data_IF_778295982061
#
_entry.id   IF_778295982061
#
_cell.length_a   1.000
_cell.length_b   1.000
_cell.length_c   1.000
_cell.angle_alpha   90.00
_cell.angle_beta   90.00
_cell.angle_gamma   90.00
#
_symmetry.space_group_name_H-M   'P 1'
#
loop_
_entity.id
_entity.type
_entity.pdbx_description
1 polymer ?
#
# COMPACT_ATOMS: atom_id res chain seq x y z
N UNK A 1 -25.07 2.00 51.61
CA UNK A 1 -24.29 2.03 50.89
C UNK A 1 -24.80 3.64 49.68
N UNK A 2 -24.00 3.91 49.19
CA UNK A 2 -23.68 5.44 48.63
C UNK A 2 -23.97 5.16 47.26
N UNK A 3 -25.07 5.60 46.43
CA UNK A 3 -25.62 5.07 44.71
C UNK A 3 -24.87 6.20 44.04
N UNK A 4 -23.97 7.13 44.58
CA UNK A 4 -22.85 7.52 43.82
C UNK A 4 -21.98 7.21 43.59
N UNK A 5 -21.70 6.13 44.18
CA UNK A 5 -19.60 5.33 43.45
C UNK A 5 -20.56 4.80 42.23
N UNK A 6 -21.24 4.66 41.15
CA UNK A 6 -20.73 3.96 40.29
C UNK A 6 -19.81 4.90 39.59
N UNK A 7 -18.93 4.42 39.07
CA UNK A 7 -17.66 4.59 38.31
C UNK A 7 -17.91 5.23 36.62
N UNK A 8 -17.55 6.46 36.49
CA UNK A 8 -17.87 7.06 35.60
C UNK A 8 -17.85 6.21 34.49
N UNK A 9 -19.06 6.19 33.51
CA UNK A 9 -19.22 5.46 32.17
C UNK A 9 -18.06 5.66 31.49
N UNK A 10 -17.37 4.49 31.70
CA UNK A 10 -15.64 4.37 30.40
C UNK A 10 -16.04 5.26 29.36
N UNK A 11 -15.22 6.23 28.95
CA UNK A 11 -15.64 6.58 27.35
C UNK A 11 -15.52 5.51 26.71
N UNK A 12 -16.86 5.33 25.48
CA UNK A 12 -16.71 4.53 24.40
C UNK A 12 -15.42 4.79 23.64
N UNK A 13 -14.79 3.18 23.33
CA UNK A 13 -14.06 3.26 22.80
C UNK A 13 -14.27 3.55 20.99
N UNK A 14 -13.59 4.62 20.38
CA UNK A 14 -14.01 5.28 19.51
C UNK A 14 -13.01 4.79 18.40
N UNK A 15 -13.89 4.03 17.58
CA UNK A 15 -13.45 3.33 16.56
C UNK A 15 -13.37 3.81 15.17
N UNK A 16 -12.23 3.08 14.93
CA UNK A 16 -11.84 3.66 13.50
C UNK A 16 -11.98 2.99 12.17
N UNK A 17 -12.66 3.08 11.18
CA UNK A 17 -13.39 2.93 9.92
C UNK A 17 -12.09 2.35 9.38
N UNK A 18 -12.55 1.29 8.31
CA UNK A 18 -11.34 0.70 7.55
C UNK A 18 -12.03 0.39 6.20
N UNK A 19 -11.50 0.65 5.25
CA UNK A 19 -12.07 -0.36 3.84
C UNK A 19 -11.32 -0.77 3.32
N UNK A 20 -11.58 -2.26 2.59
CA UNK A 20 -10.76 -3.21 2.14
C UNK A 20 -10.95 -3.81 0.48
N UNK A 21 -10.11 -3.65 -0.23
CA UNK A 21 -10.99 -4.17 -1.64
C UNK A 21 -10.11 -5.90 -1.61
N UNK A 22 -10.19 -6.54 -2.57
CA UNK A 22 -10.02 -7.82 -2.73
C UNK A 22 -9.67 -8.05 -4.29
N UNK A 23 -8.68 -8.74 -4.42
CA UNK A 23 -8.31 -9.42 -5.49
C UNK A 23 -8.97 -10.65 -5.82
N UNK A 24 -10.49 -11.28 -4.79
CA UNK A 24 -10.82 -12.47 -4.67
C UNK A 24 -12.68 -12.09 -4.79
N UNK A 25 -12.62 -11.17 -4.77
CA UNK A 25 -13.93 -10.89 -4.12
C UNK A 25 -14.56 -9.32 -5.04
N UNK A 26 -15.62 -9.26 -5.60
CA UNK A 26 -16.02 -7.96 -6.47
C UNK A 26 -16.66 -6.86 -5.25
N UNK A 27 -16.84 -7.39 -4.16
CA UNK A 27 -17.27 -6.09 -3.30
C UNK A 27 -16.14 -5.55 -2.05
N UNK A 28 -16.43 -4.34 -1.98
CA UNK A 28 -15.53 -3.93 -0.42
C UNK A 28 -15.90 -4.16 0.51
N UNK A 29 -15.34 -4.26 1.51
CA UNK A 29 -15.64 -4.63 3.03
C UNK A 29 -15.06 -3.55 3.96
N UNK A 30 -16.47 -3.29 4.42
CA UNK A 30 -16.01 -2.01 5.39
C UNK A 30 -15.86 -2.69 7.16
N UNK A 31 -14.96 -2.20 7.49
CA UNK A 31 -14.87 -2.94 8.88
C UNK A 31 -14.86 -1.28 10.11
N UNK A 32 -14.44 -1.87 11.28
CA UNK A 32 -13.97 -0.90 12.36
C UNK A 32 -13.18 -1.32 12.82
N UNK A 33 -12.05 -0.77 13.83
CA UNK A 33 -10.94 -1.31 14.32
C UNK A 33 -11.58 0.07 15.82
N UNK A 34 -11.71 -0.88 17.09
CA UNK A 34 -11.41 -0.52 18.65
C UNK A 34 -10.31 -0.65 18.91
N UNK A 35 -9.62 0.17 19.51
CA UNK A 35 -8.52 1.18 19.56
C UNK A 35 -8.28 -0.01 21.52
N UNK A 36 -8.91 0.57 21.97
CA UNK A 36 -9.02 -0.08 23.08
C UNK A 36 -9.22 -1.50 23.91
N UNK A 37 -9.95 -2.48 22.40
CA UNK A 37 -10.54 -3.49 22.69
C UNK A 37 -9.52 -4.54 21.71
N UNK A 38 -8.72 -3.41 21.23
CA UNK A 38 -7.96 -4.60 20.30
C UNK A 38 -8.84 -5.56 19.01
N UNK A 39 -9.78 -5.04 18.63
CA UNK A 39 -11.06 -5.37 17.91
C UNK A 39 -11.02 -4.83 16.06
N UNK A 40 -11.26 -5.79 15.54
CA UNK A 40 -11.37 -5.71 14.07
C UNK A 40 -12.43 -6.18 13.83
N UNK A 41 -13.70 -5.42 13.78
CA UNK A 41 -14.98 -5.76 13.28
C UNK A 41 -15.39 -6.11 11.89
N UNK A 42 -16.57 -6.40 11.18
CA UNK A 42 -17.00 -6.35 9.90
C UNK A 42 -18.17 -5.44 10.29
N UNK A 43 -18.45 -4.54 9.13
CA UNK A 43 -19.55 -3.52 9.34
C UNK A 43 -20.58 -3.53 8.65
N UNK A 44 -20.07 -3.92 7.01
CA UNK A 44 -20.86 -4.11 6.15
C UNK A 44 -19.89 -4.64 4.85
N UNK A 45 -20.65 -5.77 3.85
CA UNK A 45 -19.96 -6.02 2.48
C UNK A 45 -20.51 -5.19 1.58
N UNK A 46 -19.68 -4.34 1.07
CA UNK A 46 -20.82 -3.08 -0.15
C UNK A 46 -20.22 -3.87 -1.16
N UNK A 47 -21.46 -4.12 -1.92
CA UNK A 47 -21.65 -4.66 -3.98
C UNK A 47 -20.62 -3.35 -4.63
N UNK A 48 -20.02 -3.82 -5.18
CA UNK A 48 -18.82 -3.04 -5.78
C UNK A 48 -18.47 -3.52 -7.38
N UNK A 49 -17.60 -3.15 -7.93
CA UNK A 49 -17.10 -3.76 -9.16
C UNK A 49 -15.75 -4.15 -9.48
N UNK A 50 -15.24 -5.16 -8.38
CA UNK A 50 -13.97 -5.66 -8.12
C UNK A 50 -13.53 -6.24 -9.24
N UNK A 51 -12.49 -7.45 -9.20
CA UNK A 51 -11.36 -7.16 -7.84
C UNK A 51 -11.06 -5.78 -8.06
N UNK A 52 -10.51 -5.62 -6.53
CA UNK A 52 -10.19 -4.12 -6.28
C UNK A 52 -8.87 -4.44 -5.94
N UNK A 53 -7.67 -3.95 -6.97
CA UNK A 53 -6.33 -4.06 -6.19
C UNK A 53 -5.49 -2.83 -5.36
N UNK A 54 -6.50 -1.99 -5.63
CA UNK A 54 -5.98 -0.59 -4.82
C UNK A 54 -7.11 0.51 -4.86
N UNK A 55 -6.86 0.65 -3.38
CA UNK A 55 -7.71 2.15 -3.17
C UNK A 55 -7.13 3.47 -2.72
N UNK A 56 -7.59 4.40 -3.00
CA UNK A 56 -6.80 5.76 -2.68
C UNK A 56 -8.23 6.72 -2.04
N UNK A 57 -7.85 7.61 -0.97
CA UNK A 57 -8.96 8.67 -0.66
C UNK A 57 -8.18 9.69 -0.25
N UNK A 58 -9.19 11.10 -0.23
CA UNK A 58 -9.15 12.41 0.10
C UNK A 58 -8.32 12.65 1.21
N UNK A 59 -8.24 13.52 2.01
CA UNK A 59 -7.15 13.75 3.03
C UNK A 59 -8.61 14.25 3.84
N UNK A 60 -9.62 14.45 3.94
CA UNK A 60 -11.08 14.47 4.31
C UNK A 60 -11.74 13.27 4.61
N UNK A 61 -11.34 12.01 4.15
CA UNK A 61 -11.65 10.96 3.76
C UNK A 61 -13.16 10.44 3.52
N UNK A 62 -13.87 11.98 2.80
CA UNK A 62 -15.05 11.44 1.85
C UNK A 62 -15.21 10.72 0.77
N UNK A 63 -14.52 10.77 0.37
CA UNK A 63 -14.56 9.54 -0.95
C UNK A 63 -14.02 8.58 -0.62
N UNK A 64 -13.75 7.34 -1.42
CA UNK A 64 -12.80 6.07 -2.00
C UNK A 64 -13.08 6.12 -3.46
N UNK A 65 -11.42 5.91 -4.28
CA UNK A 65 -11.58 5.46 -4.91
C UNK A 65 -10.59 4.35 -5.74
N UNK A 66 -11.35 3.64 -6.68
CA UNK A 66 -10.78 2.10 -6.62
C UNK A 66 -10.58 1.92 -7.52
N UNK A 67 -9.15 1.54 -8.24
CA UNK A 67 -8.83 0.39 -9.42
C UNK A 67 -9.74 -0.75 -9.44
N UNK A 68 -10.08 -1.54 -10.47
CA UNK A 68 -10.74 -2.67 -11.08
C UNK A 68 -9.61 -3.64 -12.07
N UNK A 69 -10.20 -4.51 -11.72
CA UNK A 69 -9.46 -6.02 -12.55
C UNK A 69 -10.81 -6.10 -13.83
N UNK A 70 -12.06 -5.35 -13.89
CA UNK A 70 -12.66 -5.79 -14.39
C UNK A 70 -12.17 -5.87 -15.93
N UNK A 71 -12.97 -6.39 -17.43
CA UNK A 71 -12.92 -5.63 -18.47
C UNK A 71 -14.64 -5.23 -19.03
N UNK A 72 -14.43 -4.65 -19.49
CA UNK A 72 -13.61 -3.65 -19.86
C UNK A 72 -12.90 -2.83 -18.72
N UNK A 73 -11.72 -2.62 -18.67
CA UNK A 73 -10.89 -1.67 -17.20
C UNK A 73 -11.45 -0.84 -17.05
N UNK A 74 -11.71 -0.57 -15.47
CA UNK A 74 -12.32 0.73 -15.13
C UNK A 74 -11.96 1.28 -13.70
N UNK A 75 -12.10 2.75 -13.38
CA UNK A 75 -12.22 3.04 -12.28
C UNK A 75 -13.41 3.86 -11.61
N UNK A 76 -13.28 3.28 -10.27
CA UNK A 76 -15.15 3.59 -9.64
C UNK A 76 -14.80 4.50 -8.32
N UNK A 77 -15.65 5.26 -7.65
CA UNK A 77 -15.71 6.39 -7.31
C UNK A 77 -16.76 6.16 -6.15
N UNK A 78 -16.14 6.58 -4.52
CA UNK A 78 -17.70 6.01 -4.00
C UNK A 78 -17.55 7.37 -3.02
N UNK A 79 -18.59 7.46 -2.02
CA UNK A 79 -18.88 8.54 -1.20
C UNK A 79 -18.79 7.87 0.10
N UNK A 80 -18.46 8.42 1.40
CA UNK A 80 -18.82 7.60 2.62
C UNK A 80 -19.81 8.13 3.55
N UNK A 81 -20.48 7.55 4.04
CA UNK A 81 -21.34 7.81 4.50
C UNK A 81 -21.14 7.33 6.45
N UNK A 82 -21.60 8.72 6.82
CA UNK A 82 -21.34 8.90 8.23
C UNK A 82 -22.80 8.69 9.62
N UNK A 83 -22.49 7.72 10.58
CA UNK A 83 -23.12 8.29 11.66
C UNK A 83 -21.97 8.63 12.66
N UNK A 84 -22.29 9.33 13.52
CA UNK A 84 -21.85 9.79 14.80
C UNK A 84 -20.85 9.88 14.42
N UNK A 85 -19.94 10.49 13.25
CA UNK A 85 -18.37 10.66 13.09
C UNK A 85 -17.76 9.16 12.03
N UNK A 86 -18.75 8.21 12.73
CA UNK A 86 -18.09 6.87 12.07
C UNK A 86 -18.69 6.55 10.59
N UNK A 87 -17.76 6.11 9.48
CA UNK A 87 -17.59 5.67 8.64
C UNK A 87 -18.53 4.21 8.30
N UNK A 88 -19.89 4.09 8.15
CA UNK A 88 -20.92 3.02 7.97
C UNK A 88 -21.21 2.78 6.73
N UNK A 89 -20.83 3.35 6.22
CA UNK A 89 -21.06 3.01 4.40
C UNK A 89 -20.20 3.62 3.03
N UNK A 90 -20.84 3.05 1.83
CA UNK A 90 -20.26 3.63 1.01
C UNK A 90 -21.48 3.80 -0.19
N UNK A 91 -21.50 5.17 -0.72
CA UNK A 91 -22.39 5.09 -2.00
C UNK A 91 -21.78 5.51 -3.18
N UNK A 92 -21.60 4.13 -4.33
CA UNK A 92 -21.21 5.00 -5.48
C UNK A 92 -21.70 5.87 -6.24
N UNK A 93 -21.25 6.49 -6.56
CA UNK A 93 -20.53 7.97 -7.36
C UNK A 93 -20.71 7.75 -8.83
N UNK A 94 -19.87 7.27 -9.32
CA UNK A 94 -19.15 6.73 -10.72
C UNK A 94 -18.59 6.26 -10.78
N UNK A 95 -18.41 5.62 -12.40
CA UNK A 95 -17.84 4.94 -12.81
C UNK A 95 -17.15 5.17 -14.39
N UNK A 96 -15.55 5.21 -14.71
CA UNK A 96 -15.19 5.93 -16.00
C UNK A 96 -14.38 4.37 -16.42
N UNK A 97 -14.14 4.55 -17.66
CA UNK A 97 -13.86 3.32 -18.82
C UNK A 97 -12.07 4.06 -18.57
N UNK A 98 -11.03 2.89 -18.61
CA UNK A 98 -9.70 3.49 -18.77
C UNK A 98 -8.74 2.62 -19.69
N UNK A 99 -8.07 3.32 -20.76
CA UNK A 99 -7.34 1.86 -21.59
C UNK A 99 -6.96 0.54 -20.98
N UNK A 100 -6.09 0.76 -20.20
CA UNK A 100 -5.35 -0.05 -19.43
C UNK A 100 -5.86 -0.33 -17.87
N UNK A 101 -5.70 -1.62 -17.46
CA UNK A 101 -5.87 -1.86 -16.09
C UNK A 101 -5.15 -1.58 -15.25
N UNK A 102 -5.43 -0.30 -14.23
CA UNK A 102 -4.84 0.54 -13.63
C UNK A 102 -4.73 -0.24 -12.20
N UNK A 103 -3.17 -0.29 -11.20
CA UNK A 103 -2.50 -0.63 -10.41
C UNK A 103 -2.23 0.09 -8.87
N UNK A 104 -2.63 1.71 -9.53
CA UNK A 104 -2.56 2.59 -8.38
C UNK A 104 -3.13 3.57 -8.43
N UNK A 105 -3.62 4.64 -7.51
CA UNK A 105 -4.49 6.16 -7.35
C UNK A 105 -4.14 6.80 -6.33
N UNK A 106 -3.65 8.11 -7.22
CA UNK A 106 -3.20 9.23 -6.40
C UNK A 106 -3.89 10.47 -6.58
N UNK A 107 -4.65 11.21 -5.70
CA UNK A 107 -4.95 12.62 -5.67
C UNK A 107 -4.42 13.70 -4.49
N UNK A 108 -3.38 14.32 -5.40
CA UNK A 108 -2.21 14.90 -4.67
C UNK A 108 -2.95 16.12 -4.35
N UNK A 109 -2.27 17.26 -3.54
CA UNK A 109 -3.17 18.96 -3.56
C UNK A 109 -2.65 19.52 -4.71
N UNK A 110 -4.12 20.21 -5.18
CA UNK A 110 -4.91 20.38 -4.37
C UNK A 110 -6.20 19.82 -4.55
N UNK A 111 -5.99 18.15 -4.94
CA UNK A 111 -7.23 17.65 -5.29
C UNK A 111 -7.84 17.95 -6.28
N UNK A 112 -7.60 18.46 -7.08
CA UNK A 112 -8.32 19.03 -8.79
C UNK A 112 -8.34 17.75 -9.72
N UNK A 113 -6.97 16.45 -9.20
CA UNK A 113 -6.91 15.88 -10.65
C UNK A 113 -6.22 14.77 -9.72
N UNK A 114 -7.44 13.74 -10.17
CA UNK A 114 -7.18 12.15 -9.92
C UNK A 114 -6.10 11.62 -11.15
N UNK A 115 -5.06 11.00 -10.57
CA UNK A 115 -4.07 10.01 -11.76
C UNK A 115 -3.78 8.58 -11.08
N UNK A 116 -3.79 7.84 -11.80
CA UNK A 116 -3.81 6.62 -12.47
C UNK A 116 -2.81 5.59 -13.30
N UNK A 117 -1.77 4.67 -12.38
CA UNK A 117 -1.19 4.10 -13.25
C UNK A 117 -1.27 2.31 -13.14
N UNK A 118 -0.76 1.96 -14.24
CA UNK A 118 -0.61 0.16 -14.57
C UNK A 118 -0.27 0.19 -15.65
N UNK A 119 -0.14 -1.17 -16.08
CA UNK A 119 0.66 -1.91 -16.69
C UNK A 119 1.05 -0.49 -18.24
N UNK A 120 0.94 -0.50 -19.06
CA UNK A 120 1.21 0.14 -20.23
C UNK A 120 0.82 1.75 -20.19
N UNK A 121 -0.43 2.27 -19.61
CA UNK A 121 -0.56 3.06 -19.54
C UNK A 121 -0.91 3.92 -17.97
N UNK A 122 -0.73 5.52 -18.42
CA UNK A 122 -1.24 6.13 -16.86
C UNK A 122 -2.37 6.94 -17.33
N UNK A 123 -3.94 7.26 -16.49
CA UNK A 123 -4.53 8.67 -17.08
C UNK A 123 -4.62 9.25 -15.69
N UNK A 124 -4.75 10.57 -16.73
CA UNK A 124 -5.29 11.93 -15.46
C UNK A 124 -6.68 12.28 -15.95
N UNK A 125 -7.23 12.34 -14.96
CA UNK A 125 -9.01 12.39 -15.32
C UNK A 125 -9.10 14.13 -14.02
N UNK A 126 -9.69 15.18 -14.44
CA UNK A 126 -10.47 16.02 -13.72
C UNK A 126 -11.20 15.42 -12.19
N UNK A 127 -11.16 16.06 -11.29
CA UNK A 127 -12.19 15.54 -10.03
C UNK A 127 -12.53 16.57 -10.30
N UNK A 128 -14.21 15.87 -9.97
CA UNK A 128 -15.53 16.55 -10.25
C UNK A 128 -16.17 17.28 -8.67
N UNK A 129 -15.64 18.89 -8.64
CA UNK A 129 -16.22 19.13 -7.55
C UNK A 129 -17.50 19.21 -6.69
N UNK A 130 -18.66 18.66 -7.52
CA UNK A 130 -20.26 18.80 -7.62
C UNK A 130 -20.61 17.44 -6.71
N UNK A 131 -19.79 16.13 -7.77
CA UNK A 131 -19.48 15.01 -6.89
C UNK A 131 -19.21 13.93 -6.03
N UNK A 132 -17.74 14.42 -6.06
CA UNK A 132 -16.36 14.63 -5.73
C UNK A 132 -15.92 13.04 -6.34
N UNK A 133 -16.49 12.64 -7.69
CA UNK A 133 -16.30 11.22 -9.05
C UNK A 133 -15.20 11.68 -9.64
N UNK A 134 -14.68 10.98 -10.74
CA UNK A 134 -13.99 11.06 -11.60
C UNK A 134 -14.91 11.93 -12.65
N UNK A 135 -14.16 13.31 -13.22
CA UNK A 135 -14.60 14.00 -14.57
C UNK A 135 -14.02 13.58 -15.39
N UNK A 136 -13.79 14.39 -16.62
CA UNK A 136 -13.25 13.82 -18.01
C UNK A 136 -11.40 13.40 -17.50
N UNK A 137 -11.12 12.52 -18.63
CA UNK A 137 -9.96 12.78 -18.77
C UNK A 137 -9.13 13.76 -19.65
N UNK A 138 -8.39 13.79 -18.77
CA UNK A 138 -7.40 15.04 -19.56
C UNK A 138 -6.24 14.81 -20.35
N UNK A 139 -5.84 13.82 -19.60
CA UNK A 139 -4.37 13.03 -20.44
C UNK A 139 -4.61 11.16 -20.23
N UNK A 140 -3.46 10.84 -21.70
CA UNK A 140 -3.15 9.67 -21.21
C UNK A 140 -1.53 9.13 -21.33
N UNK A 141 -1.26 8.97 -20.52
CA UNK A 141 0.58 8.64 -20.21
C UNK A 141 0.93 7.39 -21.13
N UNK A 142 1.67 7.35 -21.92
CA UNK A 142 2.16 5.68 -22.33
C UNK A 142 4.03 5.29 -21.63
N UNK A 143 3.34 4.20 -21.39
CA UNK A 143 4.71 3.45 -20.73
C UNK A 143 5.34 2.08 -21.87
N UNK A 144 4.80 2.29 -23.05
CA UNK A 144 4.97 1.73 -24.31
C UNK A 144 5.11 2.80 -25.64
N UNK A 145 5.63 2.63 -26.66
CA UNK A 145 5.65 3.00 -28.21
C UNK A 145 3.98 3.48 -28.37
N UNK A 146 3.79 4.24 -29.50
CA UNK A 146 1.94 4.87 -29.14
C UNK A 146 1.71 3.27 -30.23
N UNK A 147 2.66 3.30 -31.37
CA UNK A 147 2.19 2.40 -32.28
C UNK A 147 2.38 1.00 -32.02
N UNK A 148 2.45 0.79 -30.64
CA UNK A 148 2.48 -0.70 -29.70
C UNK A 148 1.64 -0.53 -28.95
N UNK A 149 0.79 0.16 -28.47
CA UNK A 149 -0.25 0.24 -27.69
C UNK A 149 -1.27 -1.13 -27.89
N UNK A 150 -1.67 -0.76 -29.43
CA UNK A 150 -2.92 -1.75 -29.64
C UNK A 150 -2.79 -3.28 -29.13
N UNK A 151 -1.16 -3.51 -29.39
CA UNK A 151 -0.92 -4.80 -28.95
C UNK A 151 -0.28 -5.07 -27.85
N UNK A 152 -0.40 -4.11 -27.00
CA UNK A 152 0.02 -4.21 -26.02
C UNK A 152 -1.09 -4.77 -25.02
N UNK A 153 -0.79 -5.87 -24.07
CA UNK A 153 -1.68 -6.20 -22.87
C UNK A 153 -2.28 -5.13 -22.20
N UNK A 154 -3.12 -5.42 -21.67
CA UNK A 154 -4.22 -4.38 -21.30
C UNK A 154 -4.86 -4.85 -19.57
N UNK A 155 -4.54 -6.10 -19.93
CA UNK A 155 -5.13 -6.64 -18.63
C UNK A 155 -4.01 -6.50 -17.82
N UNK A 156 -4.52 -7.16 -16.29
CA UNK A 156 -3.84 -7.55 -15.02
C UNK A 156 -2.45 -7.60 -15.32
N UNK A 157 -2.50 -8.75 -16.07
CA UNK A 157 -0.79 -9.14 -16.44
C UNK A 157 0.31 -8.36 -16.64
N UNK A 158 -0.13 -7.21 -17.52
CA UNK A 158 0.54 -6.05 -17.60
C UNK A 158 1.23 -5.47 -16.65
N UNK A 159 0.13 -5.44 -15.47
CA UNK A 159 0.72 -4.99 -14.02
C UNK A 159 2.50 -5.83 -13.13
N UNK A 160 2.79 -6.88 -14.02
CA UNK A 160 3.88 -7.63 -13.60
C UNK A 160 5.18 -6.68 -14.70
N UNK A 161 5.11 -5.66 -15.89
CA UNK A 161 5.79 -5.57 -16.52
C UNK A 161 5.95 -4.51 -16.94
N UNK A 162 4.85 -3.09 -16.26
CA UNK A 162 4.06 -2.00 -16.42
C UNK A 162 4.98 -0.88 -15.71
N UNK A 163 3.96 -0.01 -15.60
CA UNK A 163 3.46 0.98 -14.62
C UNK A 163 2.78 0.19 -13.39
N UNK A 164 3.54 0.67 -12.30
CA UNK A 164 2.64 -0.17 -10.91
C UNK A 164 2.46 0.64 -10.00
N UNK A 165 2.70 2.28 -9.74
CA UNK A 165 2.63 3.42 -9.04
C UNK A 165 2.55 5.11 -9.50
N UNK A 166 2.07 5.51 -8.82
CA UNK A 166 1.94 6.75 -8.86
C UNK A 166 1.57 7.75 -7.70
N UNK A 167 3.03 8.73 -7.84
CA UNK A 167 3.23 9.82 -6.23
C UNK A 167 3.70 10.96 -7.11
N UNK A 168 3.37 11.82 -5.79
CA UNK A 168 3.49 13.32 -5.98
C UNK A 168 4.35 13.98 -4.61
N UNK A 169 5.79 14.83 -5.25
CA UNK A 169 5.66 15.92 -4.40
C UNK A 169 5.40 16.64 -3.77
N UNK A 170 5.22 17.52 -2.81
CA UNK A 170 4.93 18.73 -2.35
C UNK A 170 5.22 19.75 -3.38
N UNK A 171 6.07 19.54 -4.50
CA UNK A 171 6.57 20.49 -5.38
C UNK A 171 5.80 20.62 -6.63
N UNK A 172 4.97 19.14 -7.08
CA UNK A 172 4.24 19.26 -7.72
C UNK A 172 4.83 18.26 -8.97
N UNK A 173 6.19 17.35 -8.75
CA UNK A 173 6.74 16.82 -9.81
C UNK A 173 6.10 15.34 -9.24
N UNK A 174 5.65 14.46 -10.45
CA UNK A 174 5.39 13.55 -10.41
C UNK A 174 6.49 12.04 -10.51
N UNK A 175 6.06 11.56 -9.91
CA UNK A 175 7.06 9.94 -10.13
C UNK A 175 6.16 8.87 -10.61
N UNK A 176 7.07 8.19 -11.48
CA UNK A 176 5.94 6.60 -11.85
C UNK A 176 6.90 5.72 -12.39
N UNK A 177 7.38 4.36 -11.22
CA UNK A 177 7.88 3.42 -11.68
C UNK A 177 7.09 2.61 -12.73
N UNK A 178 8.31 2.37 -13.53
CA UNK A 178 7.83 0.72 -14.38
C UNK A 178 8.81 0.11 -14.37
N UNK A 179 8.11 -1.34 -13.78
CA UNK A 179 9.02 -2.16 -13.83
C UNK A 179 9.71 -2.86 -15.30
N UNK A 180 8.72 -2.70 -16.37
CA UNK A 180 9.46 -3.35 -17.84
C UNK A 180 10.11 -2.63 -17.97
N UNK A 181 10.86 -1.41 -18.42
CA UNK A 181 11.75 -0.80 -18.56
C UNK A 181 12.95 -0.11 -17.51
N UNK A 182 12.63 -0.76 -16.53
CA UNK A 182 13.11 -1.06 -15.17
C UNK A 182 13.31 0.34 -14.67
N UNK A 183 13.09 1.41 -14.32
CA UNK A 183 12.95 2.85 -14.64
C UNK A 183 11.94 3.84 -13.60
N UNK A 184 12.41 4.50 -13.07
CA UNK A 184 11.46 5.66 -11.77
C UNK A 184 10.57 6.79 -13.64
N UNK A 185 10.20 7.40 -14.06
CA UNK A 185 9.48 8.11 -14.90
C UNK A 185 9.24 9.44 -14.09
N UNK A 186 9.93 10.61 -14.23
CA UNK A 186 9.97 11.75 -13.79
C UNK A 186 9.50 13.00 -14.23
N UNK A 187 7.96 13.61 -14.34
CA UNK A 187 6.91 14.21 -14.49
C UNK A 187 7.08 15.92 -13.71
N UNK A 188 6.81 16.68 -14.20
CA UNK A 188 6.25 18.28 -14.27
C UNK A 188 4.84 17.79 -14.20
N UNK A 189 4.09 18.80 -13.51
CA UNK A 189 2.85 18.52 -12.94
C UNK A 189 2.35 19.90 -13.55
N UNK A 190 1.78 20.17 -14.17
CA UNK A 190 0.56 21.23 -14.64
C UNK A 190 -0.43 21.74 -14.27
N UNK A 191 -0.10 22.48 -12.93
CA UNK A 191 -1.46 23.14 -11.81
C UNK A 191 -2.51 23.65 -12.51
N UNK A 192 -2.69 23.71 -13.76
CA UNK A 192 -3.94 24.53 -14.24
C UNK A 192 -4.41 22.95 -14.88
N UNK A 193 -4.27 22.77 -15.87
CA UNK A 193 -4.60 21.41 -16.73
C UNK A 193 -4.07 20.08 -16.01
N UNK A 194 -3.50 19.89 -15.05
CA UNK A 194 -3.09 18.51 -14.62
C UNK A 194 -2.56 18.04 -15.27
N UNK A 195 -1.99 18.11 -16.55
CA UNK A 195 -1.11 17.07 -17.48
C UNK A 195 -0.06 16.88 -16.71
N UNK A 196 0.97 15.94 -17.35
CA UNK A 196 2.34 15.05 -17.22
C UNK A 196 2.89 15.65 -17.88
N UNK A 197 3.88 16.48 -17.49
CA UNK A 197 5.20 16.42 -18.48
C UNK A 197 6.37 15.99 -18.55
N UNK A 198 6.78 14.98 -19.38
CA UNK A 198 7.70 14.25 -18.78
C UNK A 198 9.18 15.11 -18.56
N UNK A 199 9.82 14.60 -18.20
CA UNK A 199 11.35 15.32 -17.57
C UNK A 199 12.34 14.48 -17.44
N UNK A 200 12.13 13.13 -17.24
CA UNK A 200 13.77 12.39 -16.98
C UNK A 200 12.87 10.46 -16.96
N UNK A 201 13.49 9.89 -17.24
CA UNK A 201 13.75 8.40 -17.11
C UNK A 201 15.00 8.23 -15.99
N UNK A 202 14.42 7.69 -15.03
CA UNK A 202 15.40 7.22 -14.18
C UNK A 202 16.33 5.75 -13.93
N UNK A 203 16.93 5.39 -14.30
CA UNK A 203 17.06 3.53 -14.73
C UNK A 203 17.53 3.31 -13.32
N UNK A 204 17.02 1.97 -12.92
CA UNK A 204 17.87 1.68 -11.83
C UNK A 204 19.27 1.69 -11.07
N UNK A 205 19.60 1.98 -9.89
CA UNK A 205 20.68 2.38 -9.63
C UNK A 205 21.61 1.04 -9.34
N UNK A 206 21.23 -0.30 -9.82
CA UNK A 206 22.09 -1.31 -9.99
C UNK A 206 22.19 -2.00 -10.88
N UNK A 207 21.88 -0.86 -12.32
CA UNK A 207 22.28 -1.00 -13.33
C UNK A 207 21.91 -1.93 -14.84
N UNK A 208 21.83 -1.29 -15.95
CA UNK A 208 21.51 -2.37 -17.33
C UNK A 208 20.50 -3.61 -17.12
N UNK A 209 19.62 -4.05 -17.11
CA UNK A 209 19.99 -5.67 -17.21
C UNK A 209 19.80 -6.51 -15.95
N UNK A 210 19.71 -5.79 -14.91
CA UNK A 210 19.29 -6.38 -13.51
C UNK A 210 18.04 -6.31 -13.67
N UNK A 211 16.92 -5.88 -14.40
CA UNK A 211 15.81 -6.05 -13.42
C UNK A 211 15.14 -6.13 -12.31
N UNK A 212 15.42 -4.96 -11.70
CA UNK A 212 14.93 -4.97 -10.53
C UNK A 212 13.42 -4.96 -10.63
N UNK A 213 12.56 -4.50 -11.39
CA UNK A 213 11.25 -3.89 -10.98
C UNK A 213 10.85 -2.94 -9.99
N UNK A 214 11.54 -1.33 -10.23
CA UNK A 214 10.85 -0.26 -9.68
C UNK A 214 9.39 -0.33 -9.34
N UNK A 215 8.95 -0.66 -8.15
CA UNK A 215 7.12 -0.95 -8.19
C UNK A 215 6.42 -0.21 -7.24
N UNK A 216 6.79 0.87 -6.50
CA UNK A 216 6.13 1.42 -5.77
C UNK A 216 7.10 2.59 -5.30
N UNK A 217 6.76 3.66 -5.67
CA UNK A 217 7.58 5.06 -4.70
C UNK A 217 7.04 5.36 -3.27
N UNK A 218 7.35 6.47 -2.69
CA UNK A 218 6.85 7.48 -1.84
C UNK A 218 7.99 8.72 -1.84
N UNK A 219 7.23 9.59 -1.62
CA UNK A 219 8.41 10.73 -1.47
C UNK A 219 8.50 11.22 -0.27
N UNK A 220 9.67 11.69 0.40
CA UNK A 220 9.11 12.03 1.92
C UNK A 220 8.62 13.72 1.73
N UNK A 221 7.96 13.87 2.84
CA UNK A 221 7.10 15.24 2.53
C UNK A 221 8.18 16.65 2.98
N UNK A 222 9.38 16.67 2.65
CA UNK A 222 10.23 17.74 2.39
C UNK A 222 10.38 17.84 0.79
N UNK A 223 9.91 17.25 -0.19
CA UNK A 223 10.17 16.76 -1.23
C UNK A 223 11.59 16.99 -1.46
N UNK A 224 12.38 16.36 -1.20
CA UNK A 224 13.61 16.21 -1.51
C UNK A 224 13.92 14.67 -1.93
N UNK A 225 13.80 13.92 -1.22
CA UNK A 225 13.67 12.45 -0.77
C UNK A 225 12.68 11.55 -1.66
N UNK A 226 12.88 10.49 -1.96
CA UNK A 226 11.88 9.66 -2.81
C UNK A 226 12.78 8.43 -2.64
N UNK A 227 11.41 7.39 -2.21
CA UNK A 227 11.84 5.84 -1.69
C UNK A 227 11.12 5.35 -3.23
N UNK A 228 12.37 3.86 -2.99
CA UNK A 228 11.28 3.23 -4.03
C UNK A 228 11.58 1.59 -3.95
N UNK A 229 10.48 1.21 -3.13
CA UNK A 229 10.58 -0.25 -3.54
C UNK A 229 10.82 -1.15 -4.95
N UNK A 230 11.99 -2.07 -5.02
CA UNK A 230 12.24 -2.81 -6.16
C UNK A 230 11.58 -4.42 -5.71
N UNK A 231 10.55 -4.53 -6.88
CA UNK A 231 9.96 -5.97 -7.17
C UNK A 231 10.77 -7.55 -6.47
N UNK A 232 11.74 -7.34 -7.86
CA UNK A 232 12.63 -8.75 -7.91
C UNK A 232 13.60 -8.94 -7.17
N UNK A 233 14.26 -7.54 -7.27
CA UNK A 233 14.98 -7.39 -5.60
C UNK A 233 15.31 -7.68 -4.48
N UNK A 234 14.15 -7.16 -4.07
CA UNK A 234 13.86 -7.04 -2.59
C UNK A 234 14.91 -6.14 -1.92
N UNK A 235 15.33 -4.43 -2.47
CA UNK A 235 15.07 -3.71 -2.52
C UNK A 235 14.67 -2.56 -2.21
N UNK A 236 14.82 -1.15 -1.30
CA UNK A 236 14.57 -0.11 -1.27
C UNK A 236 15.49 1.13 -1.50
N UNK A 237 15.55 1.57 -2.48
CA UNK A 237 16.23 2.76 -3.01
C UNK A 237 16.21 4.12 -2.67
N UNK A 238 16.84 4.95 -2.17
CA UNK A 238 16.60 5.81 -1.41
C UNK A 238 17.87 6.82 -2.90
N UNK A 239 16.83 8.04 -3.26
CA UNK A 239 17.20 8.93 -4.29
C UNK A 239 17.34 10.43 -3.91
N UNK A 240 18.04 11.17 -4.16
CA UNK A 240 17.66 12.99 -4.08
C UNK A 240 16.99 13.19 -5.47
N UNK A 241 15.77 13.88 -4.93
CA UNK A 241 14.65 14.60 -6.08
C UNK A 241 15.95 15.76 -6.51
N UNK A 242 16.41 15.99 -7.72
CA UNK A 242 16.81 17.30 -8.47
C UNK A 242 16.10 17.71 -9.52
N UNK A 243 16.38 18.49 -9.82
CA UNK A 243 15.45 19.27 -11.06
C UNK A 243 14.79 18.60 -12.45
N UNK A 244 16.14 17.92 -12.80
CA UNK A 244 16.12 17.41 -14.28
C UNK A 244 16.19 15.59 -13.93
N UNK A 245 16.21 14.85 -12.85
CA UNK A 245 16.81 13.40 -12.59
C UNK A 245 16.53 13.22 -10.84
N UNK A 246 16.50 11.77 -10.67
CA UNK A 246 16.36 11.58 -9.53
C UNK A 246 17.99 10.59 -9.43
N UNK A 247 18.67 11.43 -8.26
CA UNK A 247 20.21 11.03 -7.90
C UNK A 247 19.76 9.65 -6.60
N UNK A 248 20.57 8.36 -7.12
CA UNK A 248 20.53 7.36 -6.21
C UNK A 248 21.74 7.81 -5.11
N UNK A 249 21.08 7.47 -3.73
CA UNK A 249 21.85 7.70 -2.43
C UNK A 249 22.29 7.02 -2.03
N UNK A 250 21.78 5.90 -1.63
CA UNK A 250 21.84 4.49 -1.00
C UNK A 250 20.05 3.50 -1.16
N UNK A 251 20.68 1.76 -0.55
CA UNK A 251 20.14 0.74 -1.12
C UNK A 251 20.16 -0.01 -0.27
N UNK A 252 19.08 -0.25 0.20
CA UNK A 252 18.66 -1.25 1.55
C UNK A 252 17.85 -2.61 1.42
N UNK A 253 18.12 -3.58 1.88
CA UNK A 253 17.66 -4.58 1.77
C UNK A 253 16.29 -4.96 2.48
N UNK A 254 14.96 -5.10 1.77
CA UNK A 254 13.80 -5.17 2.72
C UNK A 254 13.86 -6.89 3.01
N UNK A 255 15.14 -7.67 2.91
CA UNK A 255 14.44 -8.75 3.31
C UNK A 255 15.57 -8.80 4.92
N UNK A 256 15.39 -10.22 5.56
CA UNK A 256 16.35 -10.32 6.56
C UNK A 256 17.82 -11.19 5.77
N UNK A 257 18.77 -10.59 5.94
CA UNK A 257 19.94 -11.33 6.39
C UNK A 257 20.18 -12.38 5.58
N UNK A 258 20.12 -13.51 6.23
CA UNK A 258 19.81 -14.60 6.13
C UNK A 258 18.88 -15.45 5.12
N UNK A 259 18.30 -14.49 4.62
CA UNK A 259 17.30 -14.67 2.87
C UNK A 259 18.49 -14.14 1.92
N UNK A 260 18.46 -13.06 2.16
CA UNK A 260 19.57 -12.49 0.77
C UNK A 260 21.07 -12.88 0.16
N UNK A 261 21.28 -13.85 0.86
CA UNK A 261 22.24 -14.76 0.74
C UNK A 261 22.19 -16.00 0.17
N UNK A 262 20.39 -16.08 0.54
CA UNK A 262 20.33 -18.01 0.13
C UNK A 262 19.52 -18.35 -1.58
N UNK A 263 19.37 -16.99 -1.83
CA UNK A 263 18.76 -16.75 -3.27
C UNK A 263 20.17 -17.59 -4.40
N UNK A 264 21.40 -17.93 -4.36
CA UNK A 264 22.01 -18.42 -5.59
C UNK A 264 21.76 -19.99 -5.61
N UNK A 265 20.85 -19.91 -6.84
CA UNK A 265 20.94 -20.90 -7.96
C UNK A 265 19.24 -21.27 -8.06
N UNK A 266 18.23 -20.57 -7.80
CA UNK A 266 16.89 -20.93 -7.87
C UNK A 266 16.69 -20.56 -9.28
N UNK A 267 16.20 -21.18 -10.22
CA UNK A 267 15.56 -21.11 -11.49
C UNK A 267 13.70 -20.83 -11.64
N UNK A 268 13.26 -19.57 -11.27
CA UNK A 268 12.21 -19.60 -11.93
C UNK A 268 11.39 -19.88 -13.23
N UNK A 269 9.63 -20.43 -13.15
CA UNK A 269 9.31 -20.56 -14.44
C UNK A 269 9.03 -19.16 -14.95
N UNK A 270 8.79 -18.36 -14.53
CA UNK A 270 8.44 -16.84 -14.48
C UNK A 270 9.43 -16.29 -14.75
N UNK A 271 9.85 -15.45 -15.78
CA UNK A 271 11.22 -14.77 -16.63
C UNK A 271 10.93 -13.41 -14.90
N UNK A 272 10.06 -12.80 -14.64
CA UNK A 272 9.71 -11.61 -13.98
C UNK A 272 9.71 -12.20 -12.83
N UNK A 273 10.12 -13.57 -12.09
CA UNK A 273 10.60 -13.80 -11.18
C UNK A 273 12.15 -14.06 -10.33
N UNK A 274 12.28 -13.53 -9.79
CA UNK A 274 14.09 -13.73 -9.40
C UNK A 274 14.55 -14.20 -8.13
N UNK A 275 13.79 -13.91 -7.46
CA UNK A 275 13.71 -14.30 -6.37
C UNK A 275 12.28 -15.26 -5.78
N UNK A 276 12.35 -15.74 -4.22
CA UNK A 276 11.38 -16.63 -3.68
C UNK A 276 10.56 -15.44 -2.98
N UNK A 277 10.48 -13.92 -3.23
CA UNK A 277 10.34 -12.78 -2.58
C UNK A 277 10.32 -11.77 -3.57
N UNK A 278 9.27 -10.89 -3.18
CA UNK A 278 8.65 -10.20 -4.23
C UNK A 278 8.38 -8.70 -3.40
N UNK A 279 9.10 -7.74 -3.92
CA UNK A 279 8.95 -6.14 -2.66
C UNK A 279 7.41 -5.72 -3.38
N UNK A 280 6.93 -5.33 -2.08
CA UNK A 280 5.77 -5.18 -2.19
C UNK A 280 5.08 -3.58 -1.86
N UNK A 281 4.91 -2.72 -0.92
CA UNK A 281 4.86 -1.42 -0.67
C UNK A 281 5.69 -1.18 0.30
N UNK A 282 5.89 0.60 -0.05
CA UNK A 282 6.41 1.23 1.03
C UNK A 282 5.08 2.51 1.54
N UNK A 283 5.81 3.03 2.83
CA UNK A 283 4.80 3.59 3.76
C UNK A 283 5.93 4.65 4.74
N UNK A 284 5.61 5.75 4.90
CA UNK A 284 6.23 6.30 5.76
C UNK A 284 5.12 7.20 6.62
N UNK A 285 5.88 6.82 7.85
CA UNK A 285 5.10 7.41 9.49
C UNK A 285 4.29 8.77 8.68
N UNK A 286 3.26 9.10 9.41
CA UNK A 286 2.29 10.19 9.33
C UNK A 286 3.42 11.43 9.46
N UNK A 287 2.97 12.47 9.34
CA UNK A 287 4.09 13.85 9.82
C UNK A 287 2.94 14.32 10.73
N UNK A 288 3.03 14.68 12.11
CA UNK A 288 2.20 15.40 12.92
C UNK A 288 2.47 16.61 13.75
N UNK A 289 2.24 17.10 14.14
CA UNK A 289 2.55 18.71 14.91
C UNK A 289 3.68 18.31 15.98
N UNK A 290 3.84 17.47 16.69
CA UNK A 290 4.56 17.17 17.42
C UNK A 290 5.85 16.43 16.59
N UNK A 291 5.70 15.21 15.51
CA UNK A 291 6.48 14.81 14.74
C UNK A 291 7.11 15.40 13.35
N UNK A 292 7.31 16.79 12.59
CA UNK A 292 6.94 16.98 11.34
C UNK A 292 7.32 16.52 10.40
N UNK A 293 8.40 15.69 10.87
CA UNK A 293 9.19 14.71 9.50
C UNK A 293 8.70 13.33 10.19
N UNK A 294 9.05 12.33 9.09
CA UNK A 294 8.73 11.17 9.35
C UNK A 294 9.60 10.17 9.77
N UNK A 295 9.18 9.61 10.77
CA UNK A 295 10.39 9.15 11.94
C UNK A 295 11.26 7.07 11.09
N UNK A 296 10.29 6.85 10.67
CA UNK A 296 10.15 5.79 10.21
C UNK A 296 9.86 5.34 8.21
N UNK A 297 10.57 4.63 7.88
CA UNK A 297 9.75 3.90 6.39
C UNK A 297 9.64 2.43 6.30
N UNK A 298 8.30 1.83 6.56
CA UNK A 298 7.39 0.75 6.15
C UNK A 298 7.85 0.24 4.83
N UNK A 299 8.03 -0.85 5.09
CA UNK A 299 8.38 -1.66 3.84
C UNK A 299 7.72 -3.28 3.76
N UNK A 300 6.81 -3.46 3.14
CA UNK A 300 7.19 -4.99 2.62
C UNK A 300 7.20 -5.72 1.28
N UNK A 301 7.51 -7.01 1.65
CA UNK A 301 7.86 -8.28 0.60
C UNK A 301 6.71 -9.14 0.94
N UNK A 302 6.04 -9.61 -0.45
CA UNK A 302 5.44 -11.06 -0.35
C UNK A 302 6.25 -12.34 -0.46
N UNK A 303 5.72 -13.88 -0.35
CA UNK A 303 6.45 -14.65 -0.92
C UNK A 303 6.34 -14.85 -2.04
N UNK A 304 6.98 -15.56 -2.77
CA UNK A 304 6.70 -15.97 -4.76
C UNK A 304 5.23 -16.93 -4.36
N UNK A 305 5.41 -18.08 -3.39
CA UNK A 305 4.59 -19.06 -3.11
C UNK A 305 3.94 -18.91 -1.66
N UNK A 306 2.97 -19.98 -1.92
CA UNK A 306 2.61 -19.89 -0.01
C UNK A 306 3.64 -20.69 1.27
N UNK A 307 4.22 -20.82 0.56
CA UNK A 307 5.40 -22.08 0.70
C UNK A 307 6.74 -20.75 2.14
N UNK A 308 6.94 -19.55 1.18
CA UNK A 308 7.66 -18.63 2.06
C UNK A 308 6.84 -17.07 2.50
N UNK A 309 6.78 -17.46 3.85
CA UNK A 309 5.93 -16.28 4.20
C UNK A 309 6.16 -14.82 4.09
N UNK A 310 5.30 -13.67 4.08
CA UNK A 310 6.31 -12.64 3.70
C UNK A 310 7.06 -11.94 4.56
N UNK A 311 7.39 -10.76 4.77
CA UNK A 311 8.19 -9.52 5.63
C UNK A 311 7.64 -8.28 6.07
N UNK A 312 7.45 -7.44 7.02
CA UNK A 312 7.44 -6.30 7.00
C UNK A 312 8.51 -5.74 7.83
N UNK A 313 9.19 -4.78 7.24
CA UNK A 313 10.65 -4.04 8.04
C UNK A 313 10.44 -2.79 7.82
N UNK A 314 10.76 -2.06 9.11
CA UNK A 314 10.53 -0.54 9.44
C UNK A 314 12.06 -0.35 9.46
N UNK A 315 12.10 0.77 8.76
CA UNK A 315 13.70 1.60 8.63
C UNK A 315 13.89 2.62 9.49
N UNK A 316 15.04 3.11 10.72
CA UNK A 316 14.53 4.23 11.21
C UNK A 316 14.89 5.52 10.13
N UNK A 317 14.43 6.53 10.09
CA UNK A 317 14.60 8.08 9.34
C UNK A 317 15.46 8.92 10.25
N UNK A 318 16.82 9.49 9.51
CA UNK A 318 16.73 11.07 10.37
C UNK A 318 15.83 11.96 9.99
N UNK A 319 16.46 13.21 10.77
CA UNK A 319 15.40 14.54 10.01
C UNK A 319 15.46 15.11 8.26
N UNK A 320 16.45 14.80 7.73
CA UNK A 320 16.61 14.66 6.35
C UNK A 320 15.56 13.86 5.20
N UNK A 321 15.31 12.42 5.84
CA UNK A 321 14.55 11.62 5.17
C UNK A 321 15.48 10.67 4.74
N UNK A 322 16.65 10.21 5.35
CA UNK A 322 17.67 9.35 4.85
C UNK A 322 17.85 8.09 5.93
N UNK A 323 17.71 7.04 5.33
CA UNK A 323 17.56 5.71 6.51
C UNK A 323 18.91 5.81 6.97
N UNK A 324 18.87 5.71 8.38
CA UNK A 324 20.29 5.78 9.23
C UNK A 324 20.21 4.02 9.31
N UNK A 325 21.71 3.93 8.87
CA UNK A 325 21.99 2.61 9.07
C UNK A 325 23.62 1.50 10.17
N UNK A 326 22.72 1.57 11.15
CA UNK A 326 24.27 1.11 12.19
C UNK A 326 24.06 -0.44 11.85
N UNK A 327 24.62 -0.84 10.82
CA UNK A 327 25.52 -1.89 10.33
C UNK A 327 26.84 -2.81 10.85
N UNK A 328 26.82 -2.21 12.44
CA UNK A 328 27.75 -2.81 13.41
C UNK A 328 26.85 -3.78 13.91
N UNK A 329 25.54 -4.27 13.84
CA UNK A 329 24.51 -5.44 14.19
C UNK A 329 24.92 -6.81 13.97
N UNK A 330 25.90 -7.36 14.16
CA UNK A 330 25.55 -8.99 13.78
C UNK A 330 24.37 -9.62 14.43
N UNK A 331 23.18 -9.86 13.20
CA UNK A 331 21.58 -9.92 13.56
C UNK A 331 21.85 -11.15 14.06
N UNK A 332 23.30 -12.09 13.97
CA UNK A 332 23.02 -13.39 14.67
C UNK A 332 23.38 -13.54 15.86
N UNK A 333 23.72 -12.21 16.80
CA UNK A 333 24.04 -12.75 18.03
C UNK A 333 22.91 -12.12 18.80
N UNK A 334 21.59 -12.24 18.49
CA UNK A 334 20.52 -11.33 19.03
C UNK A 334 20.97 -10.20 19.47
N UNK A 335 19.95 -8.95 20.35
CA UNK A 335 19.63 -7.81 20.41
C UNK A 335 20.71 -7.37 21.48
N UNK A 336 21.52 -6.76 20.66
CA UNK A 336 22.66 -5.61 21.26
C UNK A 336 22.53 -4.67 21.86
N UNK A 337 21.41 -4.38 22.83
CA UNK A 337 20.49 -3.33 23.18
C UNK A 337 19.33 -3.11 22.09
N UNK A 338 18.02 -3.19 22.59
CA UNK A 338 16.88 -2.58 21.69
C UNK A 338 17.38 -1.26 21.23
N UNK A 339 17.75 -0.32 21.77
CA UNK A 339 18.45 1.20 21.46
C UNK A 339 19.13 1.54 20.52
N UNK A 340 19.63 0.12 19.29
CA UNK A 340 20.77 0.34 18.26
C UNK A 340 20.39 0.10 18.01
N UNK A 341 19.12 -0.73 17.26
CA UNK A 341 18.57 -0.93 16.10
C UNK A 341 18.27 0.34 15.39
N UNK A 342 18.69 0.16 13.67
CA UNK A 342 18.29 0.93 12.63
C UNK A 342 17.11 0.30 11.85
N UNK A 343 16.68 -1.24 12.21
CA UNK A 343 15.61 -1.89 11.35
C UNK A 343 15.36 -2.87 12.05
N UNK A 344 13.63 -3.11 11.92
CA UNK A 344 12.79 -3.58 12.68
C UNK A 344 12.34 -5.09 11.68
N UNK A 345 12.54 -6.26 12.22
CA UNK A 345 11.74 -7.24 10.50
C UNK A 345 10.98 -7.87 11.48
N UNK A 346 10.13 -8.45 10.66
CA UNK A 346 8.75 -8.87 10.91
C UNK A 346 8.31 -9.78 10.19
N UNK A 347 8.54 -11.10 10.55
CA UNK A 347 7.69 -12.00 9.45
C UNK A 347 6.48 -12.23 9.78
N UNK A 348 5.70 -11.95 8.42
CA UNK A 348 4.36 -12.12 8.50
C UNK A 348 3.36 -13.44 8.91
N UNK A 349 2.49 -13.65 9.06
CA UNK A 349 1.65 -14.79 9.42
C UNK A 349 1.80 -15.94 8.33
N UNK A 350 1.58 -15.14 6.93
CA UNK A 350 1.83 -16.05 5.65
C UNK A 350 2.49 -15.46 4.55
N UNK A 351 2.22 -16.03 3.50
CA UNK A 351 3.05 -15.47 2.17
C UNK A 351 3.00 -13.75 2.29
N UNK A 352 1.29 -13.77 2.12
CA UNK A 352 0.61 -12.47 2.22
C UNK A 352 -0.17 -12.19 0.34
N UNK A 353 0.15 -13.17 0.02
CA UNK A 353 -0.28 -13.88 -1.46
C UNK A 353 0.23 -12.82 -2.26
N UNK A 354 -0.70 -11.91 -2.95
CA UNK A 354 -0.32 -11.17 -4.23
C UNK A 354 -0.65 -10.04 -3.08
N UNK A 355 -0.81 -9.22 -2.30
CA UNK A 355 -1.20 -8.38 -1.16
C UNK A 355 0.04 -8.29 -0.58
N UNK A 356 -0.07 -7.65 1.12
CA UNK A 356 1.55 -7.11 1.72
C UNK A 356 0.86 -5.90 1.73
N UNK A 357 0.01 -5.36 1.28
CA UNK A 357 -0.48 -3.77 1.36
C UNK A 357 -0.27 -3.07 2.90
N UNK A 358 0.59 -1.73 2.97
CA UNK A 358 0.45 -0.76 4.12
C UNK A 358 -0.67 0.07 3.83
N UNK A 359 -1.21 0.43 4.76
CA UNK A 359 -1.96 2.18 5.35
C UNK A 359 -1.68 2.07 6.57
N UNK A 360 -1.23 3.50 7.36
CA UNK A 360 -0.53 4.44 8.37
C UNK A 360 -1.18 4.53 9.22
N UNK A 361 -1.63 4.61 10.18
CA UNK A 361 -2.37 5.87 10.94
C UNK A 361 -1.14 6.34 12.23
N UNK A 362 -1.75 7.59 12.81
CA UNK A 362 -0.61 7.93 13.76
C UNK A 362 -1.18 7.55 14.89
N UNK A 363 -0.87 7.43 15.84
CA UNK A 363 -1.56 7.44 17.07
C UNK A 363 -1.68 8.86 18.09
N UNK A 364 -2.32 8.70 18.71
CA UNK A 364 -2.68 9.99 19.57
C UNK A 364 -1.51 10.69 20.72
N UNK A 365 -1.18 11.60 20.76
CA UNK A 365 0.06 12.32 21.49
C UNK A 365 1.54 11.04 21.27
N UNK A 366 1.67 10.36 20.38
CA UNK A 366 2.43 9.09 20.35
C UNK A 366 3.21 8.94 18.96
N UNK A 367 4.89 8.94 18.94
CA UNK A 367 5.44 8.85 18.00
C UNK A 367 5.03 7.05 17.02
N UNK A 368 4.35 6.36 18.07
CA UNK A 368 3.24 5.47 17.59
C UNK A 368 2.37 5.26 16.83
N UNK A 369 2.27 4.68 15.65
CA UNK A 369 1.12 4.06 14.62
C UNK A 369 0.20 2.59 14.88
N UNK A 370 -0.48 2.96 14.38
CA UNK A 370 -1.28 1.43 14.21
C UNK A 370 -1.47 1.16 12.39
N UNK A 371 -0.84 -0.06 12.01
CA UNK A 371 -0.94 -0.44 10.74
C UNK A 371 -2.05 -1.11 10.20
N UNK A 372 -2.55 -1.20 9.01
CA UNK A 372 -3.08 -2.01 8.44
C UNK A 372 -2.44 -2.89 7.80
N UNK A 373 -2.08 -4.09 7.28
CA UNK A 373 -1.36 -4.79 6.55
C UNK A 373 -2.72 -6.04 6.35
N UNK A 374 -2.82 -5.87 4.86
CA UNK A 374 -3.76 -6.88 3.92
C UNK A 374 -2.93 -8.42 3.73
N UNK A 375 -3.50 -9.09 3.30
CA UNK A 375 -3.40 -10.38 3.05
C UNK A 375 -4.06 -11.43 2.01
N UNK A 376 -3.72 -11.42 1.07
CA UNK A 376 -4.50 -12.16 0.01
C UNK A 376 -3.60 -13.98 -0.30
N UNK A 377 -2.73 -14.15 0.80
CA UNK A 377 -2.78 -16.24 0.81
C UNK A 377 -4.34 -16.64 1.21
N UNK A 378 -4.66 -18.04 0.78
CA UNK A 378 -5.74 -18.67 1.12
C UNK A 378 -5.97 -18.87 2.05
N UNK A 379 -4.54 -19.22 3.62
CA UNK A 379 -4.74 -19.25 5.01
C UNK A 379 -5.60 -18.06 5.52
N UNK A 380 -5.44 -16.52 4.51
CA UNK A 380 -6.08 -16.04 5.48
C UNK A 380 -7.46 -15.57 5.60
N UNK A 381 -7.86 -16.21 4.28
CA UNK A 381 -9.57 -16.46 4.24
C UNK A 381 -10.12 -16.80 5.83
N UNK A 382 -9.79 -17.82 6.34
CA UNK A 382 -10.39 -17.66 7.35
C UNK A 382 -9.54 -16.79 8.76
N UNK A 383 -8.68 -16.73 8.87
CA UNK A 383 -8.28 -15.37 9.61
C UNK A 383 -7.16 -14.35 8.89
N UNK A 384 -7.41 -13.50 9.22
CA UNK A 384 -6.20 -12.29 9.09
C UNK A 384 -6.10 -11.67 7.69
N UNK A 385 -7.41 -11.97 6.71
CA UNK A 385 -7.41 -11.21 5.15
C UNK A 385 -7.13 -9.62 5.77
N UNK A 386 -7.21 -8.57 6.35
CA UNK A 386 -7.20 -7.51 7.04
C UNK A 386 -6.47 -7.21 8.80
N UNK A 387 -5.02 -6.99 9.16
CA UNK A 387 -4.81 -7.30 10.02
C UNK A 387 -4.38 -5.65 10.70
N UNK A 388 -4.81 -5.23 11.52
CA UNK A 388 -4.15 -4.33 12.75
C UNK A 388 -2.74 -4.47 13.26
N UNK A 389 -1.26 -3.92 12.88
CA UNK A 389 -0.47 -3.96 13.69
C UNK A 389 -0.37 -2.55 14.52
N UNK A 390 0.02 -2.77 15.55
CA UNK A 390 0.34 -1.58 16.69
C UNK A 390 2.19 -1.42 16.53
N UNK A 391 2.25 -0.46 16.51
CA UNK A 391 3.88 0.35 16.36
C UNK A 391 3.90 1.18 17.69
N UNK A 392 5.04 1.31 18.60
CA UNK A 392 4.81 2.13 20.12
C UNK A 392 6.09 3.03 19.03
N UNK A 393 6.66 3.27 18.06
CA UNK A 393 7.63 3.85 17.79
C UNK A 393 8.83 3.23 18.28
N UNK A 394 10.17 3.77 18.21
CA UNK A 394 11.47 3.81 18.69
C UNK A 394 11.68 3.78 20.14
N UNK A 395 11.90 2.58 20.69
CA UNK A 395 12.10 2.08 22.32
C UNK A 395 13.02 1.15 22.42
N UNK A 396 12.77 0.76 23.84
CA UNK A 396 13.27 -0.26 24.52
C UNK A 396 12.88 -1.70 24.10
N UNK A 397 11.96 -1.65 23.36
CA UNK A 397 11.04 -2.76 22.96
C UNK A 397 10.52 -2.76 21.17
N UNK A 398 10.69 -3.56 20.68
CA UNK A 398 10.71 -4.02 19.38
C UNK A 398 8.89 -3.27 18.88
N UNK A 399 8.18 -3.13 19.80
CA UNK A 399 7.12 -2.24 19.95
C UNK A 399 6.11 -2.83 18.77
N UNK A 400 6.03 -3.75 17.66
CA UNK A 400 5.60 -4.20 16.48
C UNK A 400 4.90 -5.54 17.00
N UNK A 401 3.84 -5.65 16.78
CA UNK A 401 2.54 -6.43 17.23
C UNK A 401 1.54 -6.64 16.63
N UNK A 402 0.58 -7.65 16.02
CA UNK A 402 -0.59 -8.00 15.27
C UNK A 402 -1.35 -7.84 17.05
N UNK A 403 -2.25 -6.55 16.96
CA UNK A 403 -3.65 -6.43 18.13
C UNK A 403 -4.72 -6.66 17.55
N UNK A 404 -5.26 -6.64 16.04
CA UNK A 404 -6.45 -7.22 15.34
C UNK A 404 -6.83 -7.85 14.17
N UNK A 405 -6.92 -8.34 13.95
CA UNK A 405 -7.46 -9.64 12.71
C UNK A 405 -8.70 -9.65 12.19
N UNK A 406 -9.01 -9.75 10.99
CA UNK A 406 -10.04 -10.15 10.43
C UNK A 406 -9.98 -10.59 9.18
N UNK A 407 -11.05 -11.70 9.07
CA UNK A 407 -11.92 -12.53 9.86
C UNK A 407 -11.41 -12.79 10.95
N UNK A 408 -11.45 -12.79 12.47
CA UNK A 408 -10.99 -13.92 13.69
C UNK A 408 -11.41 -15.12 13.15
N UNK A 409 -10.12 -15.81 14.11
CA UNK A 409 -10.20 -16.91 14.48
C UNK A 409 -11.14 -17.68 15.21
N UNK A 410 -12.13 -16.93 15.90
CA UNK A 410 -13.60 -16.88 16.71
C UNK A 410 -14.69 -16.72 15.72
N UNK A 411 -14.66 -16.15 14.59
CA UNK A 411 -15.62 -15.90 13.39
C UNK A 411 -15.76 -17.53 12.46
N UNK A 412 -14.47 -18.18 12.76
CA UNK A 412 -14.31 -19.06 11.82
C UNK A 412 -14.85 -20.63 12.81
N UNK A 413 -16.12 -20.33 13.08
CA UNK A 413 -16.65 -21.47 13.72
C UNK A 413 -17.14 -22.96 12.44
N UNK A 414 -17.32 -24.11 12.91
CA UNK A 414 -17.22 -24.88 11.84
C UNK A 414 -18.88 -25.10 11.26
N UNK A 415 -19.32 -24.49 11.02
CA UNK A 415 -20.46 -24.62 10.09
C UNK A 415 -20.38 -25.65 8.82
N UNK A 416 -21.31 -26.72 8.76
CA UNK A 416 -21.33 -27.87 8.87
C UNK A 416 -20.43 -28.55 7.25
N UNK A 417 -19.76 -29.90 7.27
CA UNK A 417 -19.25 -30.89 6.33
C UNK A 417 -18.62 -30.46 4.95
N UNK A 418 -17.35 -30.85 4.59
CA UNK A 418 -16.47 -30.54 3.75
C UNK A 418 -17.63 -30.62 2.32
N UNK A 419 -18.34 -30.81 1.73
CA UNK A 419 -18.98 -31.88 0.46
C UNK A 419 -19.57 -30.91 -0.09
N UNK A 420 -20.02 -29.86 0.52
CA UNK A 420 -20.82 -28.72 -1.12
C UNK A 420 -20.09 -27.48 -0.17
N UNK A 421 -19.51 -26.88 -0.22
CA UNK A 421 -18.64 -25.55 -0.74
C UNK A 421 -18.69 -25.05 -1.93
N UNK A 422 -20.39 -24.57 -2.49
CA UNK A 422 -20.25 -23.64 -3.26
C UNK A 422 -19.53 -22.27 -2.95
N UNK A 423 -18.84 -22.02 -3.29
CA UNK A 423 -18.46 -20.38 -3.12
C UNK A 423 -19.74 -19.42 -3.05
N UNK A 424 -20.08 -19.40 -1.85
CA UNK A 424 -20.80 -17.98 -1.84
C UNK A 424 -20.47 -16.83 -2.31
N UNK A 425 -20.91 -16.38 -3.56
CA UNK A 425 -20.41 -15.39 -4.36
C UNK A 425 -20.68 -13.97 -3.49
N UNK A 426 -21.31 -13.80 -2.44
CA UNK A 426 -21.08 -12.66 -1.56
C UNK A 426 -20.68 -12.47 -0.37
N UNK A 427 -19.21 -13.78 -0.21
CA UNK A 427 -18.37 -14.04 0.97
C UNK A 427 -16.93 -13.18 0.17
N UNK A 428 -16.78 -11.92 1.28
CA UNK A 428 -15.41 -11.54 0.86
C UNK A 428 -14.18 -12.46 1.63
N UNK A 429 -13.08 -12.39 0.67
CA UNK A 429 -12.19 -13.64 1.08
C UNK A 429 -10.77 -12.88 0.15
N UNK A 430 -9.73 -13.04 0.76
CA UNK A 430 -8.43 -12.47 0.63
C UNK A 430 -8.35 -10.82 0.68
N UNK A 431 -7.57 -9.85 1.09
CA UNK A 431 -7.70 -8.62 0.93
C UNK A 431 -6.29 -8.04 0.13
N UNK A 432 -6.70 -7.12 -0.76
CA UNK A 432 -5.63 -6.74 -1.68
C UNK A 432 -4.78 -5.63 -1.22
N UNK A 433 -5.71 -4.32 -0.80
CA UNK A 433 -5.25 -3.40 -0.11
C UNK A 433 -6.51 -2.80 0.96
N UNK A 434 -6.09 -2.18 1.87
CA UNK A 434 -7.09 -1.60 3.14
C UNK A 434 -6.65 -0.18 3.66
N UNK A 435 -7.34 0.63 3.29
CA UNK A 435 -7.13 2.29 3.74
C UNK A 435 -8.06 2.69 5.13
N UNK A 436 -7.15 3.73 6.08
CA UNK A 436 -7.94 4.06 7.11
C UNK A 436 -8.92 5.27 6.75
N UNK A 437 -10.15 5.19 7.02
CA UNK A 437 -11.37 6.34 6.51
C UNK A 437 -11.50 7.23 7.66
N UNK A 438 -11.16 7.42 8.80
CA UNK A 438 -11.25 8.43 10.18
C UNK A 438 -10.26 9.45 9.69
#
# INVERSE_FOLDING_TARGET
MDPDLLPPASAPDAAYSVVAGSFRSLSLALLAFYPLNKTLEHVATVPAFGPHQYLATTPRKDYVYTTSWATPPILSSWRTTRTNERVDGLEHVNTVPITATSSYINIPPPYTFIYSAGGPTGEVHEYDPQTGGFGRKVQQVLFVPEDELEKADKSRVALRYGSHGVEFSSEGDGFIPVLGTDSIEMYRKDPETGELIHISSNGSPRGTGLHDGPRHVKVHPNGKVLYCVAEHTNFVDVYHILPDKLQPVSSHSILPRHLSESDGDVKFDDPHTKSKYRGGTLMLTPSTPEYPAPIALFTTTRGATSTEKGWLSIFKLDADGHIIDNESHDETKGPQSPLSQSVIRFETPTSSGKANALDIRSKDNSPGVWVLLTDDDKQADERGAVRVLEWDGWGDELGLRIVAEWPSSVDSQPEAQPESRAEDPQRFTGASHAIWLD
#
